data_IF_203500307170
#
_entry.id   IF_203500307170
#
_cell.length_a   1.000
_cell.length_b   1.000
_cell.length_c   1.000
_cell.angle_alpha   90.00
_cell.angle_beta   90.00
_cell.angle_gamma   90.00
#
_symmetry.space_group_name_H-M   'P 1'
#
loop_
_entity.id
_entity.type
_entity.pdbx_description
1 polymer ?
#
# COMPACT_ATOMS: atom_id res chain seq x y z
N UNK A 1 24.98 7.89 6.66
CA UNK A 1 23.25 8.55 6.78
C UNK A 1 23.29 9.80 7.55
N UNK A 2 22.63 10.81 7.15
CA UNK A 2 21.96 12.03 7.78
C UNK A 2 20.60 12.48 8.40
N UNK A 3 20.78 12.17 10.03
CA UNK A 3 19.55 12.32 10.40
C UNK A 3 19.37 13.57 11.81
N UNK A 4 18.30 13.64 11.15
CA UNK A 4 17.60 15.64 11.79
C UNK A 4 16.89 14.79 13.01
N UNK A 5 17.19 14.77 14.65
CA UNK A 5 15.91 14.84 15.66
C UNK A 5 14.83 15.24 15.61
N UNK A 6 13.87 15.09 15.97
CA UNK A 6 12.43 16.05 15.65
C UNK A 6 13.00 17.11 16.61
N UNK A 7 12.37 18.27 16.38
CA UNK A 7 12.42 19.45 17.44
C UNK A 7 13.78 20.37 16.99
N UNK A 8 14.63 20.05 16.22
CA UNK A 8 15.66 20.00 16.12
C UNK A 8 16.03 20.33 14.53
N UNK A 9 17.11 21.43 14.25
CA UNK A 9 17.38 22.01 12.87
C UNK A 9 18.93 21.47 12.72
N UNK A 10 19.39 20.87 13.71
CA UNK A 10 20.76 20.21 13.44
C UNK A 10 20.80 18.91 12.50
N UNK A 11 21.75 18.54 11.88
CA UNK A 11 21.69 17.40 11.18
C UNK A 11 23.04 16.66 11.47
N UNK A 12 23.22 15.49 12.01
CA UNK A 12 24.15 14.60 12.52
C UNK A 12 24.17 13.78 11.42
N UNK A 13 25.73 12.97 11.43
CA UNK A 13 25.99 11.80 10.54
C UNK A 13 26.95 10.63 10.82
N UNK A 14 25.59 9.46 10.84
CA UNK A 14 26.27 8.30 11.55
C UNK A 14 26.71 7.68 10.26
N UNK A 15 27.75 6.60 10.38
CA UNK A 15 28.20 5.78 10.05
C UNK A 15 27.79 4.23 10.27
N UNK A 16 27.03 3.48 9.09
CA UNK A 16 26.11 2.31 9.89
C UNK A 16 26.19 1.63 8.64
N UNK A 17 25.67 0.00 9.31
CA UNK A 17 25.69 -0.92 8.44
C UNK A 17 24.46 -1.04 7.32
N UNK A 18 22.98 -1.18 8.23
CA UNK A 18 21.90 -1.29 7.48
C UNK A 18 20.66 -0.02 8.34
N UNK A 19 20.12 0.67 7.46
CA UNK A 19 18.67 1.16 8.20
C UNK A 19 17.46 0.04 8.14
N UNK A 20 16.31 -0.04 9.19
CA UNK A 20 15.29 -0.30 9.26
C UNK A 20 14.32 0.86 9.33
N UNK A 21 13.29 0.91 8.56
CA UNK A 21 12.38 2.23 8.51
C UNK A 21 11.14 1.45 9.07
N UNK A 22 11.11 1.79 10.71
CA UNK A 22 9.91 1.63 11.61
C UNK A 22 8.73 2.72 11.45
N UNK A 23 8.93 3.57 10.73
CA UNK A 23 7.63 4.45 10.70
C UNK A 23 6.57 4.31 10.65
N UNK A 24 6.48 3.13 10.37
CA UNK A 24 4.95 2.69 10.23
C UNK A 24 4.54 2.42 8.44
N UNK A 25 3.18 3.15 8.80
CA UNK A 25 2.46 3.18 7.07
C UNK A 25 3.55 3.99 6.31
N UNK A 26 3.65 2.96 5.14
CA UNK A 26 4.43 3.70 4.05
C UNK A 26 3.50 4.93 3.11
N UNK A 27 4.32 5.93 3.42
CA UNK A 27 3.89 7.03 2.88
C UNK A 27 3.39 7.25 1.50
N UNK A 28 3.62 6.90 0.65
CA UNK A 28 3.61 6.38 -1.16
C UNK A 28 3.80 4.90 -1.22
N UNK A 29 2.72 3.99 -1.38
CA UNK A 29 3.12 2.81 -2.11
C UNK A 29 3.94 2.98 -3.35
N UNK A 30 4.39 3.77 -4.22
CA UNK A 30 4.80 3.36 -4.94
C UNK A 30 6.50 3.56 -5.19
N UNK A 31 6.64 3.82 -3.56
CA UNK A 31 7.89 3.91 -3.26
C UNK A 31 8.50 3.03 -2.20
N UNK A 32 7.05 1.78 -1.92
CA UNK A 32 7.41 0.57 -1.22
C UNK A 32 8.56 -0.51 -1.35
N UNK A 33 9.07 -0.49 -0.14
CA UNK A 33 10.01 -1.93 -0.25
C UNK A 33 9.65 -2.87 -0.72
N UNK A 34 8.42 -3.69 -0.55
CA UNK A 34 7.64 -4.96 -0.93
C UNK A 34 7.78 -5.00 -3.06
N UNK A 35 8.79 -6.03 -3.07
CA UNK A 35 9.01 -6.07 -4.72
C UNK A 35 7.63 -6.77 -5.20
N UNK A 36 6.93 -7.05 -5.01
CA UNK A 36 5.90 -7.68 -6.03
C UNK A 36 4.80 -6.59 -6.21
N UNK A 37 4.42 -5.52 -5.16
CA UNK A 37 3.34 -4.42 -4.76
C UNK A 37 4.42 -3.29 -6.08
N UNK A 38 6.03 -3.25 -5.87
CA UNK A 38 6.19 -2.64 -7.12
C UNK A 38 6.79 -2.99 -8.48
N UNK A 39 6.81 -4.61 -9.01
CA UNK A 39 6.49 -4.80 -9.86
C UNK A 39 5.43 -4.93 -10.41
N UNK A 40 4.30 -4.79 -9.79
CA UNK A 40 2.98 -4.58 -10.25
C UNK A 40 2.43 -3.25 -10.97
N UNK A 41 2.72 -2.14 -10.32
CA UNK A 41 3.13 -0.89 -10.56
C UNK A 41 4.08 -0.71 -11.57
N UNK A 42 5.20 -1.41 -11.37
CA UNK A 42 6.72 -0.46 -12.50
C UNK A 42 5.33 -1.37 -14.01
N UNK A 43 5.27 -2.06 -14.19
CA UNK A 43 4.53 -3.23 -15.47
C UNK A 43 2.90 -2.74 -15.72
N UNK A 44 2.44 -1.22 -14.47
CA UNK A 44 1.41 -1.44 -14.75
C UNK A 44 0.15 -1.86 -14.66
N UNK A 45 -0.03 -2.95 -14.19
CA UNK A 45 -1.00 -3.65 -13.80
C UNK A 45 -1.60 -3.45 -12.41
N UNK A 46 -1.14 -2.01 -11.71
CA UNK A 46 -1.82 -1.52 -10.43
C UNK A 46 -1.01 -0.34 -10.75
N UNK A 47 -2.10 0.85 -10.14
CA UNK A 47 -1.38 2.16 -9.61
C UNK A 47 -1.50 2.42 -8.46
N UNK A 48 -0.79 3.37 -7.74
CA UNK A 48 -1.18 3.89 -6.36
C UNK A 48 -2.47 5.07 -6.60
N UNK A 49 -3.43 4.39 -5.48
CA UNK A 49 -4.27 5.49 -5.20
C UNK A 49 -4.12 7.48 -5.14
N UNK A 50 -5.04 7.91 -5.74
CA UNK A 50 -4.74 9.62 -5.97
C UNK A 50 -3.84 10.00 -4.58
N UNK A 51 -4.38 9.11 -3.25
CA UNK A 51 -3.39 9.93 -2.08
C UNK A 51 -2.19 9.47 -2.06
N UNK A 52 -2.01 8.27 -2.80
CA UNK A 52 -1.01 7.22 -2.65
C UNK A 52 -0.74 6.53 -1.12
N UNK A 53 -1.84 6.46 -0.28
CA UNK A 53 -1.87 5.57 0.64
C UNK A 53 -1.50 3.99 0.43
N UNK A 54 -2.43 3.60 -0.60
CA UNK A 54 -2.41 2.05 -0.83
C UNK A 54 -2.53 1.93 -2.86
N UNK A 55 -2.87 1.16 -2.95
CA UNK A 55 -3.11 0.84 -4.54
C UNK A 55 -4.57 1.19 -4.78
N UNK A 56 -4.55 2.06 -5.99
CA UNK A 56 -6.02 2.28 -6.60
C UNK A 56 -7.19 0.79 -6.97
N UNK A 57 -8.17 0.65 -6.21
CA UNK A 57 -9.07 -0.43 -6.22
C UNK A 57 -10.19 0.09 -6.41
N UNK A 58 -11.16 -0.92 -6.76
CA UNK A 58 -12.61 -0.63 -6.85
C UNK A 58 -13.25 -0.96 -5.38
N UNK A 59 -14.14 -0.45 -5.41
CA UNK A 59 -15.18 -0.91 -4.36
C UNK A 59 -15.20 -2.29 -3.95
N UNK A 60 -15.17 -3.14 -4.99
CA UNK A 60 -15.03 -4.84 -5.06
C UNK A 60 -13.48 -5.63 -5.14
N UNK A 61 -12.63 -4.93 -4.34
CA UNK A 61 -11.51 -5.21 -4.26
C UNK A 61 -10.38 -5.34 -5.69
N UNK A 62 -10.62 -4.99 -6.69
CA UNK A 62 -9.97 -5.19 -7.78
C UNK A 62 -9.13 -4.47 -8.27
N UNK A 63 -7.91 -4.50 -8.63
CA UNK A 63 -7.26 -3.73 -8.50
C UNK A 63 -7.15 -2.85 -10.14
N UNK A 64 -7.30 -1.64 -9.68
CA UNK A 64 -7.11 -0.73 -10.99
C UNK A 64 -5.72 0.04 -11.30
N UNK A 65 -5.37 -0.79 -12.76
CA UNK A 65 -4.19 -0.58 -13.59
C UNK A 65 -3.90 0.40 -14.25
N UNK A 66 -2.55 0.68 -14.50
CA UNK A 66 -2.01 2.02 -14.62
C UNK A 66 -3.09 3.24 -15.51
N UNK A 67 -3.29 2.10 -16.70
CA UNK A 67 -4.46 2.75 -17.67
C UNK A 67 -5.83 2.88 -17.36
N UNK A 68 -6.31 2.33 -16.03
CA UNK A 68 -7.72 2.55 -15.64
C UNK A 68 -8.52 1.65 -15.74
N UNK A 69 -7.85 0.45 -16.39
CA UNK A 69 -8.42 -0.53 -16.34
C UNK A 69 -8.89 -1.49 -15.09
N UNK A 70 -10.13 -2.28 -14.91
CA UNK A 70 -10.27 -2.86 -13.56
C UNK A 70 -10.10 -4.30 -14.00
N UNK A 71 -8.94 -5.00 -13.19
CA UNK A 71 -8.75 -6.09 -13.03
C UNK A 71 -9.60 -7.23 -12.66
N UNK A 72 -9.66 -7.98 -13.80
CA UNK A 72 -10.66 -9.55 -13.52
C UNK A 72 -9.70 -10.49 -12.85
N UNK A 73 -8.28 -10.46 -12.71
CA UNK A 73 -7.77 -11.50 -12.04
C UNK A 73 -6.55 -10.92 -10.88
N UNK A 74 -6.69 -9.88 -10.67
CA UNK A 74 -5.90 -8.85 -9.09
C UNK A 74 -6.61 -8.72 -8.38
N UNK A 75 -6.94 -9.08 -7.51
CA UNK A 75 -7.33 -8.37 -6.01
C UNK A 75 -6.38 -7.83 -4.52
N UNK A 76 -6.88 -6.85 -4.14
CA UNK A 76 -5.95 -6.21 -2.93
C UNK A 76 -6.88 -6.45 -1.86
N UNK A 77 -6.38 -6.83 -0.32
CA UNK A 77 -6.95 -6.31 1.13
C UNK A 77 -6.52 -6.05 1.78
N UNK A 78 -6.45 -5.46 2.87
CA UNK A 78 -5.89 -5.21 3.83
C UNK A 78 -5.53 -3.56 3.53
N UNK A 79 -4.43 -3.37 4.16
CA UNK A 79 -3.58 -1.96 4.10
C UNK A 79 -3.28 -1.26 2.20
N UNK A 80 -3.32 -2.07 1.39
CA UNK A 80 -3.05 -2.19 0.48
C UNK A 80 -4.08 -1.07 -0.62
N UNK A 81 -5.65 -1.11 0.59
CA UNK A 81 -6.73 -0.67 0.08
C UNK A 81 -7.21 0.16 0.36
N UNK A 82 -6.33 0.88 0.93
CA UNK A 82 -6.50 2.21 2.10
C UNK A 82 -7.37 3.25 1.49
N UNK A 83 -6.31 3.72 0.21
CA UNK A 83 -7.31 4.72 -0.44
C UNK A 83 -8.47 4.65 -0.90
N UNK A 84 -9.31 3.31 -1.08
CA UNK A 84 -10.47 3.33 -1.17
C UNK A 84 -11.67 3.11 0.12
N UNK A 85 -10.83 2.31 0.99
CA UNK A 85 -12.03 1.70 2.41
C UNK A 85 -11.29 2.56 3.51
N UNK A 86 -10.35 3.33 3.73
CA UNK A 86 -9.93 3.85 4.71
C UNK A 86 -9.73 3.37 6.32
N UNK A 87 -8.87 3.56 6.88
CA UNK A 87 -8.75 3.11 8.82
C UNK A 87 -8.91 1.36 8.47
N UNK A 88 -8.60 0.48 6.89
CA UNK A 88 -8.16 -0.84 6.90
C UNK A 88 -7.45 -1.43 7.13
N UNK A 89 -6.67 -1.01 8.59
CA UNK A 89 -5.80 -1.41 9.14
C UNK A 89 -5.86 -2.38 10.60
N UNK A 90 -6.80 -2.41 11.12
CA UNK A 90 -7.61 -3.06 11.91
C UNK A 90 -7.84 -5.19 11.59
N UNK A 91 -7.10 -6.11 12.43
CA UNK A 91 -7.45 -7.54 11.90
C UNK A 91 -8.83 -7.41 12.00
N UNK A 92 -10.03 -6.84 12.48
CA UNK A 92 -11.34 -7.28 12.68
C UNK A 92 -12.02 -6.28 11.27
N UNK A 93 -11.22 -5.47 10.53
CA UNK A 93 -11.77 -4.61 9.33
C UNK A 93 -10.90 -5.69 8.17
N UNK A 94 -10.35 -6.25 8.28
CA UNK A 94 -9.37 -7.21 7.03
C UNK A 94 -10.27 -8.42 7.26
N UNK A 95 -10.62 -9.16 8.33
CA UNK A 95 -10.94 -10.38 8.40
C UNK A 95 -13.26 -10.16 7.58
N UNK A 96 -13.80 -8.74 7.83
CA UNK A 96 -14.96 -8.51 7.20
C UNK A 96 -15.11 -8.28 5.85
N UNK A 97 -13.40 -7.76 4.94
CA UNK A 97 -13.24 -7.43 3.83
C UNK A 97 -13.23 -8.87 2.97
N UNK A 98 -12.36 -9.83 3.66
CA UNK A 98 -11.82 -10.82 2.90
C UNK A 98 -13.42 -12.28 3.38
N UNK A 99 -14.14 -12.03 4.02
CA UNK A 99 -15.33 -12.39 4.25
C UNK A 99 -16.44 -11.99 3.01
N UNK A 100 -16.41 -10.60 2.85
CA UNK A 100 -16.86 -10.52 1.80
C UNK A 100 -16.62 -10.45 0.46
N UNK A 101 -15.17 -10.69 0.32
CA UNK A 101 -14.50 -10.82 -1.18
C UNK A 101 -14.57 -12.38 -1.13
N UNK A 102 -14.80 -13.38 -0.27
CA UNK A 102 -15.24 -14.86 -0.50
C UNK A 102 -15.96 -15.41 -0.96
N UNK A 103 -16.92 -14.78 -0.39
CA UNK A 103 -18.15 -15.16 -0.70
C UNK A 103 -18.65 -14.64 -2.40
N UNK A 104 -18.40 -13.23 -2.54
CA UNK A 104 -18.13 -13.02 -3.90
C UNK A 104 -17.77 -13.85 -4.85
N UNK A 105 -16.51 -14.37 -4.54
CA UNK A 105 -15.76 -15.02 -5.50
C UNK A 105 -16.40 -16.65 -5.42
N UNK A 106 -17.29 -17.00 -4.75
CA UNK A 106 -17.91 -18.06 -4.86
C UNK A 106 -18.95 -18.43 -5.52
N UNK A 107 -19.94 -17.14 -5.69
CA UNK A 107 -21.06 -17.13 -6.24
C UNK A 107 -22.57 -16.69 -4.93
#
# INVERSE_FOLDING_TARGET
>A
VQVQSRHTQRLETFEIARIYDCSGIARDISTTSNSVVRSLVDRGLARPDPLRLGLDVSDNCEVIAGDGTVSAKILAVGPLTRGTFFEIDAIPDIRVQCARLGKRLLG
#
